data_IF_888364164250
#
_entry.id   IF_888364164250
#
_cell.length_a   1.000
_cell.length_b   1.000
_cell.length_c   1.000
_cell.angle_alpha   90.00
_cell.angle_beta   90.00
_cell.angle_gamma   90.00
#
_symmetry.space_group_name_H-M   'P 1'
#
loop_
_entity.id
_entity.type
_entity.pdbx_description
1 polymer ?
#
# COMPACT_ATOMS: atom_id res chain seq x y z
N UNK A 1 18.82 -19.91 5.34
CA UNK A 1 18.95 -20.27 6.54
C UNK A 1 17.57 -19.22 7.16
N UNK A 2 16.56 -19.55 7.58
CA UNK A 2 15.71 -18.63 8.36
C UNK A 2 16.21 -18.31 9.29
N UNK A 3 16.52 -16.98 9.88
CA UNK A 3 17.19 -16.74 11.03
C UNK A 3 15.77 -16.04 11.87
N UNK A 4 16.31 -16.80 12.73
CA UNK A 4 14.95 -16.87 13.89
C UNK A 4 15.44 -15.18 14.78
N UNK A 5 14.63 -14.14 14.39
CA UNK A 5 14.37 -13.00 14.92
C UNK A 5 13.84 -13.11 16.38
N UNK A 6 12.63 -13.82 16.61
CA UNK A 6 12.45 -14.39 17.75
C UNK A 6 12.26 -15.45 18.93
N UNK A 7 13.11 -15.15 20.10
CA UNK A 7 12.82 -16.61 20.83
C UNK A 7 12.14 -16.37 21.79
N UNK A 8 11.41 -17.53 22.10
CA UNK A 8 10.31 -17.70 22.84
C UNK A 8 11.10 -18.29 23.91
N UNK A 9 10.75 -18.01 25.37
CA UNK A 9 11.22 -18.25 26.82
C UNK A 9 9.72 -18.88 27.36
N UNK A 10 9.36 -20.14 27.31
CA UNK A 10 8.17 -19.97 27.90
C UNK A 10 6.96 -19.16 27.84
N UNK A 11 6.57 -18.39 28.76
CA UNK A 11 5.21 -17.55 27.92
C UNK A 11 5.78 -16.75 27.07
N UNK A 12 7.53 -16.08 26.97
CA UNK A 12 7.72 -14.65 26.48
C UNK A 12 8.30 -15.16 25.35
N UNK A 13 7.71 -13.88 24.10
CA UNK A 13 8.61 -13.99 23.19
C UNK A 13 9.55 -12.73 22.79
N UNK A 14 11.10 -13.23 23.08
CA UNK A 14 11.58 -11.80 23.13
C UNK A 14 12.33 -11.90 21.51
N UNK A 15 12.84 -10.70 21.08
CA UNK A 15 13.01 -10.17 19.93
C UNK A 15 14.34 -9.84 19.90
N UNK A 16 15.08 -10.80 19.01
CA UNK A 16 16.90 -10.22 18.56
C UNK A 16 17.19 -10.35 17.37
N UNK A 17 16.78 -9.22 16.69
CA UNK A 17 17.43 -9.08 15.69
C UNK A 17 18.64 -8.98 15.27
N UNK A 18 19.22 -9.60 14.22
CA UNK A 18 20.76 -9.46 14.08
C UNK A 18 21.22 -8.02 13.28
N UNK A 19 22.56 -7.57 13.12
CA UNK A 19 22.75 -6.30 12.46
C UNK A 19 22.04 -6.03 10.99
N UNK A 20 22.01 -7.31 10.16
CA UNK A 20 21.20 -7.24 8.93
C UNK A 20 20.18 -7.30 9.09
N UNK A 21 19.22 -7.73 9.89
CA UNK A 21 17.76 -7.12 10.11
C UNK A 21 17.67 -5.36 10.59
N UNK A 22 18.66 -5.51 11.73
CA UNK A 22 18.77 -3.78 11.73
C UNK A 22 18.93 -3.02 10.91
N UNK A 23 19.90 -3.20 9.84
CA UNK A 23 19.98 -2.46 8.43
C UNK A 23 19.00 -2.37 7.74
N UNK A 24 18.34 -3.41 7.77
CA UNK A 24 17.26 -3.61 6.53
C UNK A 24 16.14 -2.91 7.05
N UNK A 25 15.67 -2.85 8.36
CA UNK A 25 14.80 -2.49 9.26
C UNK A 25 15.02 -0.83 9.06
N UNK A 26 16.09 -0.18 9.49
CA UNK A 26 16.33 0.94 9.53
C UNK A 26 16.39 1.77 8.32
N UNK A 27 16.38 0.70 6.65
CA UNK A 27 16.32 1.08 5.77
C UNK A 27 14.57 1.57 5.21
N UNK A 28 14.02 0.61 5.55
CA UNK A 28 12.54 0.73 5.78
C UNK A 28 11.93 1.83 6.55
N UNK A 29 12.39 2.19 7.33
CA UNK A 29 12.04 3.27 8.62
C UNK A 29 11.95 4.71 7.85
N UNK A 30 13.24 4.80 7.56
CA UNK A 30 14.09 6.07 6.25
C UNK A 30 13.07 6.34 5.21
N UNK A 31 12.70 5.25 4.78
CA UNK A 31 12.02 5.32 3.61
C UNK A 31 10.67 5.59 3.63
N UNK A 32 10.13 5.37 4.87
CA UNK A 32 8.85 5.33 5.18
C UNK A 32 8.50 6.93 6.02
N UNK A 33 9.86 7.26 6.67
CA UNK A 33 10.01 8.35 7.48
C UNK A 33 10.00 9.82 6.10
N UNK A 34 10.39 9.30 4.99
CA UNK A 34 10.08 10.49 3.86
C UNK A 34 9.22 10.48 3.33
N UNK A 35 7.82 9.04 2.97
CA UNK A 35 6.74 9.10 2.80
C UNK A 35 5.70 10.47 3.77
N UNK A 36 6.02 9.87 4.86
CA UNK A 36 5.68 10.55 5.74
C UNK A 36 5.71 12.23 5.58
N UNK A 37 6.80 12.56 5.75
CA UNK A 37 7.59 13.62 5.43
C UNK A 37 6.63 14.81 4.27
N UNK A 38 6.90 14.17 3.33
CA UNK A 38 6.27 14.31 2.00
C UNK A 38 4.12 14.60 2.15
N UNK A 39 3.90 13.81 2.93
CA UNK A 39 2.63 13.83 3.19
C UNK A 39 2.14 14.73 4.11
N UNK A 40 2.97 15.23 5.20
CA UNK A 40 2.88 16.25 5.59
C UNK A 40 3.14 17.05 5.37
N UNK A 41 4.42 17.89 4.48
CA UNK A 41 4.61 18.92 3.73
C UNK A 41 2.98 19.27 2.96
N UNK A 42 2.55 17.96 2.05
CA UNK A 42 1.22 18.52 1.28
C UNK A 42 0.29 18.76 2.27
N UNK A 43 -0.49 18.41 3.42
CA UNK A 43 -0.97 18.81 4.02
C UNK A 43 -0.82 19.99 4.85
N UNK A 44 0.10 20.16 5.27
CA UNK A 44 0.38 21.63 5.45
C UNK A 44 0.67 22.80 4.83
N UNK A 45 1.30 22.65 3.78
CA UNK A 45 0.61 23.46 2.59
C UNK A 45 -0.47 24.07 2.32
N UNK A 46 -1.66 23.07 2.17
CA UNK A 46 -3.27 22.94 1.91
C UNK A 46 -4.07 24.17 3.22
N UNK A 47 -3.12 23.92 4.23
CA UNK A 47 -3.68 24.47 5.46
C UNK A 47 -3.33 25.86 5.97
N UNK A 48 -1.76 26.23 4.95
CA UNK A 48 -1.46 27.73 4.96
C UNK A 48 -0.17 27.70 5.72
N UNK A 49 0.35 26.48 6.21
CA UNK A 49 1.76 26.14 7.50
C UNK A 49 3.10 25.93 6.56
N UNK A 50 3.04 26.79 6.20
CA UNK A 50 4.60 26.54 5.26
C UNK A 50 5.49 26.11 6.07
N UNK A 51 5.97 25.11 6.29
CA UNK A 51 6.92 24.07 7.39
C UNK A 51 8.09 23.67 6.18
N UNK A 52 9.29 23.90 5.99
CA UNK A 52 10.06 23.33 4.91
C UNK A 52 9.99 21.65 5.48
N UNK A 53 10.41 20.47 4.36
CA UNK A 53 11.10 19.36 4.26
C UNK A 53 11.72 19.12 5.55
N UNK A 54 12.74 19.88 5.35
CA UNK A 54 13.91 19.81 6.70
C UNK A 54 12.98 20.22 8.07
N UNK A 55 12.64 20.98 8.40
CA UNK A 55 11.62 21.50 9.80
C UNK A 55 10.94 19.76 9.85
N UNK A 56 10.49 19.32 9.14
CA UNK A 56 9.44 18.17 9.69
C UNK A 56 10.20 17.51 9.71
N UNK A 57 10.86 16.86 8.88
CA UNK A 57 11.64 15.70 8.98
C UNK A 57 13.15 15.64 10.41
N UNK A 58 13.28 17.03 10.90
CA UNK A 58 13.90 17.23 11.87
C UNK A 58 12.84 16.80 13.01
N UNK A 59 11.87 17.22 13.29
CA UNK A 59 10.34 17.16 14.37
C UNK A 59 10.02 15.82 14.27
N UNK A 60 10.08 14.78 12.88
CA UNK A 60 10.04 13.35 13.24
C UNK A 60 10.90 12.81 13.81
N UNK A 61 12.06 13.13 13.36
CA UNK A 61 13.83 12.53 14.30
C UNK A 61 13.59 13.26 15.55
N UNK A 62 13.28 13.75 15.75
CA UNK A 62 13.60 14.60 17.33
C UNK A 62 11.97 13.65 18.81
N UNK A 63 10.97 13.48 17.71
CA UNK A 63 10.00 12.61 18.61
C UNK A 63 9.57 11.50 17.83
N UNK A 64 10.78 10.67 17.43
CA UNK A 64 10.21 9.53 16.63
C UNK A 64 9.71 8.26 17.14
N UNK A 65 9.42 8.42 18.48
CA UNK A 65 8.98 6.97 18.85
C UNK A 65 7.45 7.15 19.07
N UNK A 66 7.07 8.58 19.12
CA UNK A 66 6.04 9.35 19.39
C UNK A 66 4.94 9.33 17.85
N UNK A 67 5.78 9.72 16.66
CA UNK A 67 5.13 9.37 15.50
C UNK A 67 4.82 8.45 14.94
N UNK A 68 6.19 7.17 15.03
CA UNK A 68 6.03 5.63 14.60
C UNK A 68 4.97 5.03 15.16
N UNK A 69 5.23 5.17 16.54
CA UNK A 69 3.84 4.72 17.28
C UNK A 69 2.34 5.13 16.70
N UNK A 70 2.01 6.09 16.37
CA UNK A 70 0.77 6.14 15.65
C UNK A 70 0.92 6.07 14.34
N UNK A 71 1.65 6.15 14.03
CA UNK A 71 1.99 5.12 11.92
C UNK A 71 1.55 4.02 12.16
N UNK A 72 2.24 3.21 13.13
CA UNK A 72 2.22 1.79 13.40
C UNK A 72 0.79 1.18 13.80
N UNK A 73 0.28 2.25 14.56
CA UNK A 73 -1.39 1.64 14.89
C UNK A 73 -2.19 2.25 14.06
N UNK A 74 -1.99 3.56 13.19
CA UNK A 74 -2.95 3.54 11.81
C UNK A 74 -2.56 2.33 11.24
N UNK A 75 -1.32 1.97 10.45
CA UNK A 75 -1.43 0.74 9.83
C UNK A 75 -1.95 -0.40 10.39
N UNK A 76 -1.98 -1.39 11.86
CA UNK A 76 -2.64 -2.13 12.05
C UNK A 76 -4.32 -1.80 12.03
N UNK A 77 -4.73 -0.65 12.30
CA UNK A 77 -5.93 -0.51 12.41
C UNK A 77 -6.52 -0.49 10.55
N UNK A 78 -6.24 -0.06 9.78
CA UNK A 78 -6.11 0.07 8.66
C UNK A 78 -6.15 -1.28 7.93
N UNK A 79 -4.93 -2.46 7.91
CA UNK A 79 -5.01 -3.48 7.35
C UNK A 79 -6.06 -4.22 8.06
N UNK A 80 -6.58 -4.08 9.22
CA UNK A 80 -7.10 -4.95 9.89
C UNK A 80 -8.46 -4.97 9.45
N UNK A 81 -9.16 -3.56 8.71
CA UNK A 81 -10.29 -3.24 8.24
C UNK A 81 -10.25 -3.95 7.00
N UNK A 82 -9.32 -3.56 6.61
CA UNK A 82 -9.57 -4.28 4.68
C UNK A 82 -8.85 -5.69 5.16
N UNK A 83 -8.25 -6.54 5.81
CA UNK A 83 -8.24 -8.03 6.28
C UNK A 83 -9.57 -8.63 6.35
N UNK A 84 -10.40 -7.46 7.08
CA UNK A 84 -12.66 -7.94 7.70
C UNK A 84 -13.12 -8.14 6.21
N UNK A 85 -12.65 -7.38 5.36
CA UNK A 85 -13.25 -7.11 4.43
C UNK A 85 -13.24 -7.98 2.92
N UNK A 86 -11.82 -7.91 2.79
CA UNK A 86 -11.48 -8.91 2.19
C UNK A 86 -10.91 -10.84 2.24
N UNK A 87 -10.54 -11.17 3.65
CA UNK A 87 -10.75 -11.93 4.37
C UNK A 87 -9.26 -12.42 4.27
N UNK A 88 -8.03 -11.52 3.22
CA UNK A 88 -6.77 -12.07 3.62
C UNK A 88 -6.03 -11.21 3.39
N UNK A 89 -4.73 -11.17 3.89
CA UNK A 89 -3.97 -10.10 3.94
C UNK A 89 -2.69 -9.75 2.57
N UNK A 90 -3.04 -11.29 1.74
CA UNK A 90 -2.69 -11.11 0.44
C UNK A 90 -2.81 -10.79 -0.46
N UNK A 91 -4.86 -11.28 -0.83
CA UNK A 91 -5.30 -10.46 -1.26
C UNK A 91 -5.28 -8.91 -1.20
N UNK A 92 -5.52 -8.17 0.44
CA UNK A 92 -4.80 -6.59 0.30
C UNK A 92 -3.46 -6.05 -0.09
N UNK A 93 -2.53 -7.17 -0.25
CA UNK A 93 -0.90 -6.53 -0.78
C UNK A 93 -1.75 -6.31 -2.41
N UNK A 94 -1.93 -7.40 -2.84
CA UNK A 94 -2.28 -7.77 -3.98
C UNK A 94 -2.83 -6.39 -4.87
N UNK A 95 -3.83 -5.94 -4.22
CA UNK A 95 -5.64 -5.23 -4.83
C UNK A 95 -4.44 -3.92 -4.01
N UNK A 96 -3.98 -3.48 -3.21
CA UNK A 96 -2.79 -2.54 -2.96
C UNK A 96 -1.73 -1.81 -4.43
N UNK A 97 -1.44 -3.21 -4.68
CA UNK A 97 -0.16 -3.31 -5.54
C UNK A 97 -0.98 -2.68 -6.85
N UNK A 98 -2.14 -3.32 -7.13
CA UNK A 98 -2.83 -2.57 -8.51
C UNK A 98 -3.02 -1.60 -8.20
N UNK A 99 -4.11 -1.11 -7.43
CA UNK A 99 -4.23 0.22 -6.88
C UNK A 99 -3.06 1.42 -7.35
N UNK A 100 -2.37 0.76 -6.54
CA UNK A 100 -0.96 1.73 -6.45
C UNK A 100 -0.79 2.35 -8.51
N UNK A 101 -0.60 1.03 -8.82
CA UNK A 101 -0.26 1.29 -10.20
C UNK A 101 -1.19 2.44 -11.50
N UNK A 102 -2.91 1.57 -10.35
CA UNK A 102 -3.68 2.56 -11.26
C UNK A 102 -3.60 4.39 -11.00
N UNK A 103 -3.32 4.28 -9.31
CA UNK A 103 -3.10 5.74 -9.16
C UNK A 103 -1.79 6.60 -9.76
N UNK A 104 -0.95 5.67 -9.99
CA UNK A 104 0.39 6.24 -10.99
C UNK A 104 -0.19 6.61 -12.61
N UNK A 105 -0.84 5.77 -13.14
CA UNK A 105 -0.94 5.91 -14.27
C UNK A 105 -2.30 7.15 -14.50
N UNK A 106 -3.43 6.76 -13.46
CA UNK A 106 -4.19 8.57 -13.49
C UNK A 106 -3.40 9.74 -13.34
N UNK A 107 -2.15 10.02 -12.10
CA UNK A 107 -1.41 11.35 -12.33
C UNK A 107 -0.92 11.90 -13.56
N UNK A 108 -0.75 11.16 -14.73
CA UNK A 108 -0.22 11.29 -15.98
C UNK A 108 -1.59 11.71 -16.39
N UNK A 109 -2.87 11.65 -16.27
CA UNK A 109 -3.97 11.86 -16.65
C UNK A 109 -4.08 13.16 -16.04
N UNK A 110 -4.68 13.42 -14.94
CA UNK A 110 -5.50 14.01 -14.16
C UNK A 110 -4.46 14.54 -12.96
N UNK A 111 -4.60 15.46 -12.20
CA UNK A 111 -3.40 16.70 -11.36
C UNK A 111 -4.38 16.02 -9.89
N UNK A 112 -3.12 15.73 -8.97
CA UNK A 112 -3.51 15.57 -8.04
C UNK A 112 -4.67 16.02 -6.83
N UNK A 113 -4.62 17.15 -7.16
CA UNK A 113 -6.05 17.95 -6.30
C UNK A 113 -7.04 17.15 -6.98
N UNK A 114 -7.66 16.85 -8.13
CA UNK A 114 -8.86 16.41 -8.64
C UNK A 114 -9.19 15.23 -7.79
N UNK A 115 -7.71 14.43 -8.18
CA UNK A 115 -7.89 13.13 -7.67
C UNK A 115 -8.37 12.87 -5.96
N UNK A 116 -7.95 13.85 -5.27
CA UNK A 116 -8.34 13.66 -3.82
C UNK A 116 -9.53 14.76 -3.66
N UNK A 117 -9.96 15.54 -4.35
CA UNK A 117 -10.83 16.56 -3.86
C UNK A 117 -12.31 16.08 -4.40
N UNK A 118 -12.23 14.76 -5.30
CA UNK A 118 -13.35 14.16 -6.31
C UNK A 118 -13.09 12.75 -6.30
N UNK A 119 -13.78 12.05 -5.23
CA UNK A 119 -13.63 10.60 -5.77
C UNK A 119 -14.47 9.88 -6.71
N UNK A 120 -15.53 10.84 -7.01
CA UNK A 120 -15.83 10.27 -8.59
C UNK A 120 -15.75 10.64 -9.59
N UNK A 121 -14.65 11.22 -9.91
CA UNK A 121 -13.39 11.23 -11.08
C UNK A 121 -12.98 9.45 -11.79
N UNK A 122 -12.65 8.56 -10.08
CA UNK A 122 -12.72 7.05 -10.51
C UNK A 122 -13.71 6.52 -11.49
N UNK A 123 -14.60 7.90 -11.75
CA UNK A 123 -15.80 6.65 -12.63
C UNK A 123 -16.01 7.77 -13.57
N UNK A 124 -15.12 8.41 -14.01
CA UNK A 124 -14.84 9.46 -15.50
C UNK A 124 -15.34 8.25 -16.54
N UNK A 125 -15.51 8.53 -17.66
CA UNK A 125 -15.15 8.02 -19.08
C UNK A 125 -13.46 8.06 -19.78
N UNK A 126 -12.47 9.04 -18.95
CA UNK A 126 -11.45 8.78 -19.23
C UNK A 126 -11.01 8.21 -18.17
N UNK A 127 -11.03 7.86 -17.11
CA UNK A 127 -10.42 6.36 -16.41
C UNK A 127 -10.86 4.83 -16.87
N UNK A 128 -11.68 5.23 -17.45
CA UNK A 128 -12.35 3.52 -18.09
C UNK A 128 -11.21 3.11 -19.04
N UNK A 129 -10.21 3.93 -19.73
CA UNK A 129 -9.56 4.34 -21.15
C UNK A 129 -8.05 3.89 -20.33
N UNK A 130 -7.65 3.84 -18.90
CA UNK A 130 -6.88 3.30 -18.14
C UNK A 130 -6.56 2.25 -18.09
N UNK A 131 -6.42 1.64 -19.00
CA UNK A 131 -6.22 -0.29 -18.90
C UNK A 131 -4.19 -0.45 -18.36
N UNK A 132 -4.63 -0.37 -16.63
CA UNK A 132 -3.64 -1.03 -15.78
C UNK A 132 -3.98 -2.56 -15.79
N UNK A 133 -3.12 -2.66 -16.21
CA UNK A 133 -3.05 -4.22 -16.34
C UNK A 133 -2.28 -5.18 -15.66
N UNK A 134 -1.89 -6.07 -15.04
CA UNK A 134 -0.84 -6.44 -14.38
C UNK A 134 -1.20 -8.33 -14.67
N UNK A 135 0.28 -8.90 -14.28
CA UNK A 135 0.45 -10.61 -14.38
C UNK A 135 0.68 -10.80 -13.42
N UNK A 136 0.52 -12.15 -12.66
CA UNK A 136 0.86 -12.76 -11.72
C UNK A 136 1.87 -12.75 -11.48
N UNK A 137 3.13 -12.87 -12.19
CA UNK A 137 4.66 -13.02 -12.30
C UNK A 137 5.05 -11.15 -11.99
N UNK A 138 4.37 -10.45 -12.18
CA UNK A 138 4.95 -8.84 -11.98
C UNK A 138 4.85 -8.67 -10.43
N UNK A 139 3.22 -9.37 -10.11
CA UNK A 139 2.87 -9.51 -8.22
C UNK A 139 3.88 -9.86 -7.57
N UNK A 140 4.15 -11.18 -8.04
CA UNK A 140 4.93 -12.11 -7.31
C UNK A 140 6.31 -11.29 -7.26
N UNK A 141 7.10 -10.60 -8.37
CA UNK A 141 8.08 -9.86 -7.94
C UNK A 141 8.37 -8.63 -7.15
N UNK A 142 7.05 -7.87 -6.99
CA UNK A 142 6.51 -6.84 -6.16
C UNK A 142 6.31 -7.06 -4.98
N UNK A 143 5.67 -8.14 -4.72
CA UNK A 143 5.30 -8.19 -3.34
C UNK A 143 5.63 -9.57 -2.33
N UNK A 144 6.75 -10.26 -3.55
CA UNK A 144 7.13 -11.62 -2.59
C UNK A 144 6.18 -12.64 -2.24
N UNK A 145 5.23 -12.57 -2.55
CA UNK A 145 4.28 -13.66 -3.00
C UNK A 145 4.55 -14.50 -3.70
N UNK A 146 4.18 -15.97 -3.96
CA UNK A 146 4.22 -17.04 -4.34
C UNK A 146 3.63 -16.63 -5.62
N UNK A 147 3.82 -16.75 -7.20
CA UNK A 147 3.38 -16.94 -8.62
C UNK A 147 2.00 -17.52 -8.22
N UNK A 148 2.06 -18.78 -7.91
CA UNK A 148 1.13 -19.74 -7.45
C UNK A 148 0.31 -19.33 -6.76
N UNK A 149 0.59 -18.39 -5.72
CA UNK A 149 -0.77 -17.70 -4.63
C UNK A 149 -1.02 -16.60 -5.24
N UNK A 150 -0.22 -15.99 -6.23
CA UNK A 150 -1.10 -14.85 -6.81
C UNK A 150 -2.16 -15.15 -7.92
N UNK A 151 -1.60 -15.81 -8.58
CA UNK A 151 -2.67 -16.38 -9.26
C UNK A 151 -3.94 -16.97 -8.65
N UNK A 152 -3.85 -17.53 -8.02
CA UNK A 152 -4.83 -18.34 -6.57
C UNK A 152 -5.55 -17.09 -6.39
N UNK A 153 -4.90 -15.84 -5.77
CA UNK A 153 -5.56 -14.73 -5.21
C UNK A 153 -6.55 -13.90 -6.27
N UNK A 154 -6.20 -13.77 -7.20
CA UNK A 154 -6.33 -13.22 -8.49
C UNK A 154 -7.55 -14.04 -8.90
N UNK A 155 -7.40 -15.04 -8.91
CA UNK A 155 -8.85 -15.77 -9.50
C UNK A 155 -10.10 -15.86 -8.40
N UNK A 156 -9.68 -15.88 -7.37
CA UNK A 156 -10.16 -15.11 -5.81
C UNK A 156 -11.11 -14.00 -6.06
N UNK A 157 -10.45 -12.70 -6.89
CA UNK A 157 -10.53 -11.49 -7.02
C UNK A 157 -11.44 -11.27 -8.12
N UNK A 158 -11.17 -12.32 -9.21
CA UNK A 158 -12.34 -12.65 -10.33
C UNK A 158 -13.49 -12.78 -10.22
N UNK A 159 -14.16 -13.95 -8.94
CA UNK A 159 -15.04 -14.64 -8.67
C UNK A 159 -15.56 -13.57 -7.85
N UNK A 160 -14.99 -12.69 -7.17
CA UNK A 160 -15.82 -11.14 -6.03
C UNK A 160 -15.50 -9.86 -7.16
N UNK A 161 -15.36 -10.22 -8.91
CA UNK A 161 -15.78 -8.70 -9.55
C UNK A 161 -14.75 -7.84 -8.97
N UNK A 162 -13.48 -8.17 -8.33
CA UNK A 162 -12.89 -6.63 -8.08
C UNK A 162 -12.02 -6.54 -9.21
N UNK A 163 -11.66 -7.72 -10.00
CA UNK A 163 -10.60 -7.37 -11.11
C UNK A 163 -11.26 -8.49 -12.25
N UNK A 164 -11.13 -8.03 -13.18
CA UNK A 164 -11.10 -9.09 -14.18
C UNK A 164 -9.79 -9.50 -15.32
N UNK A 165 -9.83 -10.59 -16.01
CA UNK A 165 -9.02 -11.46 -16.92
C UNK A 165 -9.11 -11.87 -17.93
N UNK A 166 -8.26 -10.72 -18.79
CA UNK A 166 -8.56 -11.00 -20.10
C UNK A 166 -7.97 -12.18 -20.78
N UNK A 167 -8.88 -13.21 -21.93
CA UNK A 167 -8.79 -14.39 -21.88
C UNK A 167 -7.30 -14.68 -22.87
N UNK A 168 -6.56 -13.42 -23.86
CA UNK A 168 -6.01 -13.88 -24.70
C UNK A 168 -4.68 -13.87 -23.85
N UNK A 169 -3.93 -12.27 -22.98
CA UNK A 169 -3.12 -11.73 -22.41
C UNK A 169 -3.01 -12.53 -21.18
N UNK A 170 -3.77 -13.01 -20.98
CA UNK A 170 -4.00 -13.53 -18.89
C UNK A 170 -3.55 -13.01 -18.32
N UNK A 171 -3.59 -11.26 -18.81
CA UNK A 171 -3.22 -10.23 -17.85
C UNK A 171 -4.65 -9.84 -17.03
N UNK A 172 -4.48 -9.39 -15.87
CA UNK A 172 -5.67 -8.85 -14.60
C UNK A 172 -5.62 -7.26 -14.75
N UNK A 173 -7.39 -6.64 -15.27
CA UNK A 173 -7.51 -5.40 -14.81
C UNK A 173 -8.09 -5.22 -13.90
N UNK A 174 -7.87 -3.76 -13.15
CA UNK A 174 -8.74 -3.54 -11.98
C UNK A 174 -10.16 -3.30 -12.71
N UNK A 175 -11.41 -3.31 -11.72
CA UNK A 175 -12.91 -3.03 -11.92
C UNK A 175 -13.02 -1.67 -11.25
N UNK A 176 -12.83 -0.36 -11.60
CA UNK A 176 -12.89 0.94 -11.16
C UNK A 176 -14.06 0.94 -10.47
N UNK A 177 -15.34 0.71 -10.60
CA UNK A 177 -16.37 0.28 -9.81
C UNK A 177 -16.52 -0.64 -9.06
N UNK A 178 -15.99 -1.54 -8.70
CA UNK A 178 -15.59 -2.43 -7.51
C UNK A 178 -15.12 -2.35 -6.12
N UNK A 179 -13.95 -0.83 -6.39
CA UNK A 179 -13.43 -0.31 -5.55
C UNK A 179 -14.30 0.54 -4.65
N UNK A 180 -15.17 1.22 -5.45
CA UNK A 180 -16.09 2.21 -4.87
C UNK A 180 -17.33 1.19 -4.33
N UNK A 181 -17.69 0.29 -4.30
CA UNK A 181 -18.90 -1.12 -3.57
C UNK A 181 -17.49 -1.44 -2.68
N UNK A 182 -16.63 -1.56 -2.57
CA UNK A 182 -15.81 -1.85 -1.25
C UNK A 182 -15.51 -0.87 -0.49
N UNK A 183 -15.76 0.50 -0.86
CA UNK A 183 -15.01 1.22 0.33
C UNK A 183 -15.80 2.26 1.49
N UNK A 184 -17.59 2.04 0.98
CA UNK A 184 -18.52 2.18 1.33
C UNK A 184 -19.21 1.25 2.33
#
# INVERSE_FOLDING_TARGET
TRQKIFVKKGRFISWFPNEEYKKNYNKIILGEMKSMVKLTKYVTDKINLNFSSEKILKEYRENFSFYWFHYLDLQIKWMSLWKKQLGDLEVVLILMQIASLLSSRVKETVSHEKLFSDPTILNTPKLNNINVSVSATSLSDITGISRATCIRKLNQMVTRNLVTQDENSKRFYIIPEALNKTLI
#
